data_IF_056834237566
#
_entry.id   IF_056834237566
#
_cell.length_a   1.000
_cell.length_b   1.000
_cell.length_c   1.000
_cell.angle_alpha   90.00
_cell.angle_beta   90.00
_cell.angle_gamma   90.00
#
_symmetry.space_group_name_H-M   'P 1'
#
loop_
_entity.id
_entity.type
_entity.pdbx_description
1 polymer ?
#
# COMPACT_ATOMS: atom_id res chain seq x y z
N UNK A 1 -21.77 -1.71 -33.66
CA UNK A 1 -20.98 -2.25 -32.78
C UNK A 1 -21.49 -3.94 -31.91
N UNK A 2 -20.20 -4.42 -32.20
CA UNK A 2 -21.13 -6.29 -31.87
C UNK A 2 -20.36 -6.06 -30.07
N UNK A 3 -21.23 -7.01 -29.25
CA UNK A 3 -20.38 -7.26 -27.94
C UNK A 3 -19.65 -8.62 -27.90
N UNK A 4 -18.46 -8.84 -27.60
CA UNK A 4 -17.71 -9.81 -27.50
C UNK A 4 -16.99 -10.34 -26.61
N UNK A 5 -16.70 -11.29 -26.20
CA UNK A 5 -16.02 -12.03 -25.11
C UNK A 5 -14.99 -11.48 -24.62
N UNK A 6 -14.07 -11.76 -23.66
CA UNK A 6 -13.08 -11.42 -23.47
C UNK A 6 -11.59 -12.44 -23.83
N UNK A 7 -11.87 -13.54 -24.25
CA UNK A 7 -11.67 -14.37 -25.22
C UNK A 7 -11.16 -14.02 -26.44
N UNK A 8 -12.56 -13.49 -26.97
CA UNK A 8 -12.21 -13.03 -28.53
C UNK A 8 -11.86 -11.55 -28.71
N UNK A 9 -11.34 -10.70 -28.11
CA UNK A 9 -10.65 -9.74 -27.49
C UNK A 9 -9.27 -10.14 -27.75
N UNK A 10 -8.93 -10.97 -26.48
CA UNK A 10 -7.44 -11.25 -26.75
C UNK A 10 -7.29 -12.55 -28.04
N UNK A 11 -8.04 -12.98 -28.64
CA UNK A 11 -8.32 -13.83 -30.07
C UNK A 11 -7.46 -12.56 -31.06
N UNK A 12 -7.94 -11.35 -31.12
CA UNK A 12 -8.19 -10.09 -31.99
C UNK A 12 -6.75 -9.39 -31.76
N UNK A 13 -6.48 -9.08 -30.72
CA UNK A 13 -4.91 -8.69 -30.25
C UNK A 13 -4.36 -9.38 -30.29
N UNK A 14 -4.17 -10.48 -30.06
CA UNK A 14 -2.75 -11.83 -30.21
C UNK A 14 -3.18 -11.52 -32.06
N UNK A 15 -3.67 -11.83 -32.21
CA UNK A 15 -3.92 -12.01 -34.22
C UNK A 15 -2.85 -10.28 -34.78
N UNK A 16 -2.49 -9.43 -34.25
CA UNK A 16 -1.90 -8.59 -34.74
C UNK A 16 -0.69 -8.73 -33.71
N UNK A 17 -0.70 -8.55 -32.48
CA UNK A 17 0.32 -8.57 -32.29
C UNK A 17 1.25 -10.01 -31.87
N UNK A 18 1.24 -11.01 -31.47
CA UNK A 18 1.40 -12.15 -31.26
C UNK A 18 2.73 -11.99 -31.83
N UNK A 19 4.19 -12.06 -31.68
CA UNK A 19 5.31 -13.08 -32.03
C UNK A 19 5.96 -11.87 -33.24
N UNK A 20 5.55 -10.59 -33.27
CA UNK A 20 6.09 -9.63 -33.78
C UNK A 20 5.77 -8.03 -33.41
N UNK A 21 6.94 -7.44 -33.46
CA UNK A 21 7.25 -6.39 -32.49
C UNK A 21 6.59 -4.86 -33.12
N UNK A 22 6.43 -4.32 -32.03
CA UNK A 22 5.02 -3.17 -32.49
C UNK A 22 5.71 -2.11 -31.24
N UNK A 23 5.09 -0.89 -31.87
CA UNK A 23 5.26 0.72 -31.10
C UNK A 23 4.08 0.82 -30.90
N UNK A 24 3.81 0.91 -29.54
CA UNK A 24 2.29 1.33 -28.72
C UNK A 24 2.37 2.91 -28.60
N UNK A 25 1.27 3.83 -28.85
CA UNK A 25 1.37 5.00 -29.07
C UNK A 25 -0.32 5.59 -28.09
N UNK A 26 -0.24 5.55 -27.14
CA UNK A 26 -1.10 5.98 -25.73
C UNK A 26 -1.59 7.56 -25.42
N UNK A 27 -2.74 7.92 -25.95
CA UNK A 27 -3.44 9.20 -25.25
C UNK A 27 -4.37 8.99 -24.73
N UNK A 28 -4.36 10.07 -23.57
CA UNK A 28 -5.95 10.03 -22.69
C UNK A 28 -6.84 11.55 -23.09
N UNK A 29 -8.02 11.10 -23.34
CA UNK A 29 -8.43 12.47 -23.51
C UNK A 29 -9.73 12.67 -22.23
N UNK A 30 -9.81 13.45 -21.44
CA UNK A 30 -10.64 12.98 -20.46
C UNK A 30 -10.51 11.51 -19.63
N UNK A 31 -11.89 11.31 -19.59
CA UNK A 31 -11.31 9.60 -18.91
C UNK A 31 -11.26 8.97 -19.84
N UNK A 32 -11.27 9.17 -21.12
CA UNK A 32 -10.84 7.77 -22.12
C UNK A 32 -9.55 7.61 -22.67
N UNK A 33 -9.04 6.47 -22.83
CA UNK A 33 -7.59 6.19 -22.80
C UNK A 33 -8.02 5.49 -24.59
N UNK A 34 -7.24 5.95 -25.16
CA UNK A 34 -6.96 5.82 -26.63
C UNK A 34 -5.48 5.25 -26.70
N UNK A 35 -5.55 3.74 -27.43
CA UNK A 35 -4.14 3.24 -27.72
C UNK A 35 -3.80 2.64 -28.75
N UNK A 36 -2.95 2.61 -29.58
CA UNK A 36 -2.65 2.12 -30.76
C UNK A 36 -1.59 1.46 -31.05
N UNK A 37 -1.38 0.17 -31.46
CA UNK A 37 -0.22 -0.56 -31.76
C UNK A 37 -0.14 -0.75 -32.92
N UNK A 38 0.70 -0.45 -33.49
CA UNK A 38 1.42 -0.40 -34.69
C UNK A 38 2.69 -1.23 -35.21
N UNK A 39 2.07 -2.24 -36.14
CA UNK A 39 3.21 -3.33 -36.28
C UNK A 39 3.22 -3.18 -37.83
N UNK A 40 4.45 -3.47 -38.00
CA UNK A 40 5.37 -3.30 -39.39
C UNK A 40 5.01 -4.39 -40.48
N UNK A 41 4.60 -5.34 -40.08
CA UNK A 41 4.20 -6.62 -40.20
C UNK A 41 2.46 -6.67 -40.95
N UNK A 42 2.02 -6.52 -39.52
CA UNK A 42 0.50 -7.32 -39.17
C UNK A 42 -0.84 -6.18 -39.20
N UNK A 43 -0.42 -5.03 -39.34
CA UNK A 43 -1.08 -3.54 -39.30
C UNK A 43 -1.20 -2.97 -37.65
N UNK A 44 -1.98 -2.30 -37.67
CA UNK A 44 -2.46 -1.79 -36.52
C UNK A 44 -3.94 -2.28 -35.71
N UNK A 45 -3.47 -2.54 -34.24
CA UNK A 45 -4.55 -2.90 -33.74
C UNK A 45 -5.09 -1.57 -32.51
N UNK A 46 -6.55 -1.26 -32.64
CA UNK A 46 -7.09 -0.10 -31.87
C UNK A 46 -7.95 0.14 -30.80
N UNK A 47 -7.08 0.68 -29.84
CA UNK A 47 -8.08 0.91 -28.69
C UNK A 47 -8.55 1.31 -27.56
N UNK A 48 -10.08 1.53 -27.31
CA UNK A 48 -10.65 2.76 -26.15
C UNK A 48 -11.25 2.41 -25.51
N UNK A 49 -10.59 2.78 -24.06
CA UNK A 49 -11.25 2.45 -22.65
C UNK A 49 -11.84 3.25 -22.61
N UNK A 50 -13.03 3.52 -22.02
CA UNK A 50 -13.86 4.60 -21.34
C UNK A 50 -14.38 3.69 -20.02
N UNK A 51 -14.00 3.40 -19.36
CA UNK A 51 -14.35 3.48 -17.55
C UNK A 51 -14.27 1.45 -17.52
N UNK A 52 -13.45 0.51 -18.26
CA UNK A 52 -14.09 -0.45 -18.00
C UNK A 52 -14.64 -0.88 -19.25
N UNK A 53 -15.23 -0.42 -20.19
CA UNK A 53 -15.74 -0.40 -21.49
C UNK A 53 -14.64 -0.43 -22.86
N UNK A 54 -14.76 -1.85 -22.98
CA UNK A 54 -13.26 -1.38 -24.18
C UNK A 54 -13.87 -1.79 -25.20
N UNK A 55 -13.40 -0.90 -26.04
CA UNK A 55 -14.17 -0.88 -27.96
C UNK A 55 -12.16 -0.87 -28.54
N UNK A 56 -12.85 -1.85 -29.35
CA UNK A 56 -11.41 -2.52 -30.12
C UNK A 56 -11.81 -3.06 -31.68
N UNK A 57 -10.56 -2.77 -32.89
CA UNK A 57 -10.53 -2.84 -33.97
C UNK A 57 -9.19 -2.97 -34.51
N UNK A 58 -9.08 -3.26 -35.62
CA UNK A 58 -7.41 -3.53 -36.28
C UNK A 58 -7.64 -3.15 -37.92
N UNK A 59 -6.48 -3.41 -38.16
CA UNK A 59 -6.66 -3.24 -39.91
C UNK A 59 -7.34 -4.50 -40.87
N UNK A 60 -7.45 -5.42 -39.95
CA UNK A 60 -7.41 -6.96 -40.54
C UNK A 60 -9.39 -6.77 -40.21
N UNK A 61 -9.31 -6.45 -39.04
CA UNK A 61 -10.54 -6.29 -38.82
C UNK A 61 -11.53 -4.56 -37.77
N UNK A 62 -11.94 -4.26 -39.60
CA UNK A 62 -11.95 -2.73 -39.27
C UNK A 62 -13.46 -2.47 -38.58
N UNK A 63 -14.30 -3.53 -38.33
CA UNK A 63 -15.43 -3.64 -37.36
C UNK A 63 -14.96 -3.42 -36.19
N UNK A 64 -15.96 -2.04 -35.64
CA UNK A 64 -15.99 -1.79 -33.61
C UNK A 64 -16.63 -3.19 -33.22
N UNK A 65 -16.05 -3.89 -32.33
CA UNK A 65 -16.15 -4.50 -31.01
C UNK A 65 -15.81 -4.17 -29.71
N UNK A 66 -16.61 -4.43 -28.98
CA UNK A 66 -16.49 -4.09 -27.87
C UNK A 66 -16.60 -5.41 -26.73
N UNK A 67 -15.99 -4.79 -25.63
CA UNK A 67 -15.38 -6.08 -24.47
C UNK A 67 -15.63 -5.35 -23.01
N UNK A 68 -16.70 -5.89 -22.36
CA UNK A 68 -16.86 -5.19 -20.65
C UNK A 68 -16.11 -5.56 -20.04
N UNK A 69 -14.45 -5.41 -19.08
CA UNK A 69 -13.66 -5.39 -18.44
C UNK A 69 -14.16 -5.80 -16.89
N UNK A 70 -15.45 -5.28 -16.59
CA UNK A 70 -16.41 -6.17 -15.43
C UNK A 70 -16.73 -7.44 -15.68
N UNK A 71 -17.20 -8.20 -16.94
CA UNK A 71 -17.22 -9.27 -17.45
C UNK A 71 -16.02 -10.19 -16.86
N UNK A 72 -14.93 -9.70 -17.16
CA UNK A 72 -14.10 -10.78 -16.75
C UNK A 72 -13.90 -11.22 -15.36
N UNK A 73 -14.24 -10.12 -14.18
CA UNK A 73 -15.02 -10.72 -13.17
C UNK A 73 -15.60 -11.96 -12.68
N UNK A 74 -16.95 -12.59 -13.81
CA UNK A 74 -17.92 -13.20 -13.83
C UNK A 74 -17.19 -14.14 -14.47
N UNK A 75 -16.37 -14.55 -14.95
CA UNK A 75 -15.92 -15.70 -15.99
C UNK A 75 -15.06 -16.91 -14.82
N UNK A 76 -14.89 -17.60 -14.70
CA UNK A 76 -14.48 -18.49 -13.58
C UNK A 76 -13.38 -19.26 -14.78
N UNK A 77 -12.78 -19.31 -15.80
CA UNK A 77 -12.08 -20.32 -17.00
C UNK A 77 -10.71 -19.22 -17.15
N UNK A 78 -9.52 -19.16 -15.58
CA UNK A 78 -8.40 -19.04 -16.40
C UNK A 78 -7.81 -19.42 -15.13
N UNK A 79 -8.04 -20.73 -14.78
CA UNK A 79 -6.86 -21.91 -14.48
C UNK A 79 -6.64 -23.18 -15.85
N UNK A 80 -5.16 -23.38 -16.00
CA UNK A 80 -4.74 -24.31 -16.68
C UNK A 80 -4.23 -23.66 -18.05
N UNK A 81 -3.05 -23.25 -17.91
CA UNK A 81 -1.90 -23.38 -19.22
C UNK A 81 -1.01 -22.93 -19.04
N UNK A 82 -0.09 -23.54 -18.22
CA UNK A 82 1.38 -22.95 -17.79
C UNK A 82 2.25 -23.88 -19.00
N UNK A 83 3.09 -23.17 -19.99
CA UNK A 83 4.11 -24.50 -20.67
C UNK A 83 4.33 -22.91 -21.42
N UNK A 84 5.73 -22.25 -20.92
CA UNK A 84 6.62 -21.84 -22.07
C UNK A 84 6.28 -20.29 -22.95
N UNK A 85 5.67 -19.49 -22.23
CA UNK A 85 6.26 -17.35 -22.75
C UNK A 85 6.18 -16.72 -21.75
N UNK A 86 7.22 -16.03 -22.02
CA UNK A 86 7.77 -14.52 -21.65
C UNK A 86 6.70 -14.13 -20.50
N UNK A 87 7.15 -13.52 -19.11
CA UNK A 87 6.53 -13.30 -17.99
C UNK A 87 5.43 -12.04 -18.60
N UNK A 88 4.15 -12.26 -18.32
CA UNK A 88 3.26 -11.82 -18.90
C UNK A 88 3.53 -10.25 -18.22
N UNK A 89 3.91 -9.55 -19.04
CA UNK A 89 4.03 -7.60 -18.40
C UNK A 89 3.03 -7.42 -17.64
N UNK A 90 3.18 -7.33 -16.27
CA UNK A 90 1.96 -6.37 -15.39
C UNK A 90 1.82 -4.96 -15.77
N UNK A 91 0.79 -5.13 -16.65
CA UNK A 91 0.16 -3.75 -16.62
C UNK A 91 -0.23 -3.03 -15.78
N UNK A 92 0.51 -1.32 -15.99
CA UNK A 92 0.77 -0.61 -15.11
C UNK A 92 -0.50 0.10 -13.78
N UNK A 93 -0.98 0.06 -13.15
CA UNK A 93 -2.06 1.02 -12.82
C UNK A 93 -2.20 2.43 -12.80
N UNK A 94 -3.34 2.80 -12.78
CA UNK A 94 -3.58 4.45 -13.32
C UNK A 94 -2.64 4.82 -12.35
N UNK A 95 -2.07 4.94 -11.03
CA UNK A 95 -1.61 5.42 -10.17
C UNK A 95 0.03 5.55 -10.39
N UNK A 96 0.13 4.08 -11.00
CA UNK A 96 1.88 3.92 -11.38
C UNK A 96 2.09 4.89 -13.16
N UNK A 97 1.28 4.81 -13.69
CA UNK A 97 1.08 5.80 -14.79
C UNK A 97 1.39 7.13 -14.69
N UNK A 98 0.40 8.15 -13.76
CA UNK A 98 0.46 9.23 -13.09
C UNK A 98 1.75 9.72 -12.55
N UNK A 99 2.80 8.33 -11.71
CA UNK A 99 3.97 8.63 -11.37
C UNK A 99 4.78 8.63 -11.83
N UNK A 100 5.08 7.91 -12.77
CA UNK A 100 5.64 7.74 -14.16
C UNK A 100 5.83 9.08 -14.88
N UNK A 101 4.46 9.63 -14.94
CA UNK A 101 4.67 10.79 -16.22
C UNK A 101 4.79 12.34 -15.02
N UNK A 102 4.77 12.25 -13.91
CA UNK A 102 5.39 12.74 -12.73
C UNK A 102 7.03 13.06 -12.59
N UNK A 103 7.39 11.80 -12.80
CA UNK A 103 8.86 11.63 -12.89
C UNK A 103 9.23 11.78 -13.82
N UNK A 104 8.76 11.90 -15.47
CA UNK A 104 9.27 12.35 -16.08
C UNK A 104 9.48 14.06 -16.94
N UNK A 105 8.22 14.31 -16.55
CA UNK A 105 7.82 15.79 -17.07
C UNK A 105 8.29 17.05 -15.85
N UNK A 106 8.40 16.17 -14.74
CA UNK A 106 8.39 17.23 -13.36
C UNK A 106 10.84 17.62 -13.37
N UNK A 107 10.65 19.08 -13.81
CA UNK A 107 12.11 19.43 -13.42
C UNK A 107 12.78 19.62 -12.48
N UNK A 108 11.89 20.11 -11.40
CA UNK A 108 11.77 20.56 -9.94
C UNK A 108 10.49 20.00 -9.01
N UNK A 109 10.95 18.84 -8.81
CA UNK A 109 10.57 18.10 -7.43
C UNK A 109 9.66 18.68 -6.12
N UNK A 110 10.84 20.30 -5.62
CA UNK A 110 10.05 20.95 -4.72
C UNK A 110 8.24 21.77 -5.02
N UNK A 111 8.57 22.07 -6.54
CA UNK A 111 7.83 22.30 -7.09
C UNK A 111 6.45 21.88 -6.78
N UNK A 112 6.53 20.71 -6.91
CA UNK A 112 5.34 19.60 -6.54
C UNK A 112 3.94 20.06 -5.87
N UNK A 113 3.00 20.26 -5.61
CA UNK A 113 1.69 20.19 -4.79
C UNK A 113 1.77 19.05 -3.71
N UNK A 114 0.56 18.72 -2.70
CA UNK A 114 0.97 17.45 -2.05
C UNK A 114 0.15 16.30 -2.56
N UNK A 115 -0.73 16.27 -3.42
CA UNK A 115 -1.32 16.01 -4.49
C UNK A 115 -0.13 15.13 -5.39
N UNK A 116 0.68 15.66 -5.99
CA UNK A 116 1.69 15.11 -6.83
C UNK A 116 2.60 14.14 -6.35
N UNK A 117 2.62 15.07 -5.15
CA UNK A 117 3.72 14.34 -4.04
C UNK A 117 3.46 12.91 -3.39
N UNK A 118 1.92 13.09 -3.24
CA UNK A 118 1.24 11.39 -2.76
C UNK A 118 1.30 11.02 -4.11
N UNK A 119 0.87 10.93 -5.16
CA UNK A 119 1.27 10.32 -6.63
C UNK A 119 2.89 9.36 -6.47
N UNK A 120 3.77 10.86 -6.66
CA UNK A 120 5.06 10.37 -6.60
C UNK A 120 5.48 9.09 -5.27
N UNK A 121 4.87 9.17 -4.17
CA UNK A 121 4.99 8.34 -3.17
C UNK A 121 4.45 6.93 -2.87
N UNK A 122 3.19 7.32 -3.37
CA UNK A 122 2.39 6.05 -3.42
C UNK A 122 1.37 5.65 -4.44
N UNK A 123 1.29 6.18 -5.41
CA UNK A 123 0.76 6.20 -6.66
C UNK A 123 0.42 4.81 -7.20
N UNK A 124 1.13 3.93 -7.65
CA UNK A 124 1.56 2.80 -7.93
C UNK A 124 0.82 1.97 -7.26
N UNK A 125 0.60 2.31 -5.59
CA UNK A 125 -0.87 1.58 -4.82
C UNK A 125 -2.08 1.12 -5.30
N UNK A 126 -2.57 1.74 -6.47
CA UNK A 126 -3.81 2.26 -6.73
C UNK A 126 -4.21 1.88 -8.01
N UNK A 127 -5.17 0.96 -8.49
CA UNK A 127 -5.43 0.76 -9.72
C UNK A 127 -6.15 1.13 -10.77
N UNK A 128 -7.09 1.90 -10.04
CA UNK A 128 -7.88 2.89 -10.57
C UNK A 128 -7.98 4.49 -9.93
N UNK A 129 -8.21 5.37 -10.83
CA UNK A 129 -8.61 6.82 -10.47
C UNK A 129 -9.21 6.93 -9.01
N UNK A 130 -10.29 6.52 -8.82
CA UNK A 130 -11.13 6.33 -7.84
C UNK A 130 -10.55 6.45 -6.64
N UNK A 131 -9.76 5.01 -6.67
CA UNK A 131 -8.93 4.34 -5.36
C UNK A 131 -7.52 5.15 -5.04
N UNK A 132 -7.13 5.93 -6.58
CA UNK A 132 -6.27 7.03 -6.14
C UNK A 132 -6.75 7.93 -5.21
N UNK A 133 -7.55 8.58 -5.19
CA UNK A 133 -8.15 10.18 -4.75
C UNK A 133 -8.75 9.51 -3.42
N UNK A 134 -9.35 8.35 -3.37
CA UNK A 134 -9.64 8.03 -1.91
C UNK A 134 -8.34 7.58 -1.19
N UNK A 135 -7.25 6.86 -1.84
CA UNK A 135 -6.39 7.30 -0.87
C UNK A 135 -5.59 8.34 -0.62
N UNK A 136 -6.04 9.43 -1.44
CA UNK A 136 -5.13 10.77 -1.14
C UNK A 136 -6.26 11.38 -0.01
N UNK A 137 -7.64 11.16 -0.08
CA UNK A 137 -8.22 11.96 0.54
C UNK A 137 -8.04 11.09 2.05
N UNK A 138 -7.88 9.89 2.52
CA UNK A 138 -7.15 9.43 3.57
C UNK A 138 -6.14 9.80 4.07
N UNK A 139 -5.32 9.89 3.41
CA UNK A 139 -3.80 10.73 3.58
C UNK A 139 -4.25 12.10 4.21
N UNK A 140 -4.74 13.19 3.76
CA UNK A 140 -5.27 14.53 3.78
C UNK A 140 -5.84 14.57 5.07
N UNK A 141 -6.92 13.48 5.31
CA UNK A 141 -7.77 13.49 6.59
C UNK A 141 -6.57 13.78 7.90
N UNK A 142 -5.60 12.45 7.01
CA UNK A 142 -5.11 11.78 8.88
C UNK A 142 -3.94 13.27 9.10
N UNK A 143 -3.38 13.69 8.29
CA UNK A 143 -2.43 14.88 7.80
C UNK A 143 -3.12 16.30 8.97
N UNK A 144 -4.35 16.46 8.68
CA UNK A 144 -5.26 17.05 8.95
C UNK A 144 -5.75 16.46 10.96
N UNK A 145 -5.22 16.12 11.16
CA UNK A 145 -5.74 15.23 12.36
C UNK A 145 -7.05 14.55 12.60
N UNK A 146 -7.23 14.06 11.28
CA UNK A 146 -9.19 13.69 11.42
C UNK A 146 -8.94 12.15 11.37
N UNK A 147 -9.76 11.27 12.13
CA UNK A 147 -9.46 9.65 12.06
C UNK A 147 -9.76 9.34 11.07
N UNK A 148 -9.45 8.35 10.57
CA UNK A 148 -9.92 7.54 9.40
C UNK A 148 -10.92 6.78 9.76
N UNK A 149 -12.07 6.43 8.86
CA UNK A 149 -13.17 5.30 9.55
C UNK A 149 -12.62 4.06 9.66
N UNK A 150 -13.09 3.12 9.70
CA UNK A 150 -12.85 1.62 9.78
C UNK A 150 -12.61 0.94 8.46
N UNK A 151 -13.39 1.38 7.68
CA UNK A 151 -13.72 0.95 6.06
C UNK A 151 -12.53 1.73 5.17
N UNK A 152 -12.26 2.77 5.64
CA UNK A 152 -11.27 3.33 5.40
C UNK A 152 -9.84 2.97 5.86
N UNK A 153 -9.64 2.41 6.84
CA UNK A 153 -8.69 2.00 7.21
C UNK A 153 -8.01 0.74 6.99
N UNK A 154 -9.17 -0.36 6.32
CA UNK A 154 -9.35 -1.38 6.31
C UNK A 154 -8.97 -1.15 4.41
N UNK A 155 -9.19 -0.23 3.71
CA UNK A 155 -9.20 0.20 2.21
C UNK A 155 -7.46 0.43 1.63
N UNK A 156 -7.34 1.28 2.59
CA UNK A 156 -5.59 1.55 2.94
C UNK A 156 -5.04 0.38 2.78
N UNK A 157 -4.30 -0.67 4.09
CA UNK A 157 -4.26 -1.80 4.09
C UNK A 157 -4.14 -2.86 2.85
N UNK A 158 -5.61 -2.67 2.30
CA UNK A 158 -6.02 -3.99 0.99
C UNK A 158 -5.21 -3.46 0.01
N UNK A 159 -4.81 -1.84 -0.39
CA UNK A 159 -4.12 -1.43 -1.05
C UNK A 159 -2.68 -1.88 -1.10
N UNK A 160 -1.86 -2.20 -0.31
CA UNK A 160 -0.46 -2.10 -0.02
C UNK A 160 -1.06 -4.14 0.54
N UNK A 161 -1.22 -4.91 0.79
CA UNK A 161 -1.54 -6.18 1.32
C UNK A 161 -2.53 -7.25 -0.03
N UNK A 162 -2.21 -6.75 -1.02
CA UNK A 162 -3.37 -7.63 -2.10
C UNK A 162 -2.89 -9.06 -2.11
N UNK A 163 -1.96 -9.67 -1.06
CA UNK A 163 -1.74 -10.79 -1.58
C UNK A 163 -2.76 -11.54 -0.53
N UNK A 164 -3.13 -10.88 0.79
CA UNK A 164 -3.93 -11.40 2.17
C UNK A 164 -4.97 -11.60 2.14
N UNK A 165 -6.36 -11.79 1.39
CA UNK A 165 -7.67 -11.80 1.35
C UNK A 165 -8.43 -12.21 2.31
N UNK A 166 -7.85 -12.89 3.26
CA UNK A 166 -8.59 -13.00 4.35
C UNK A 166 -7.75 -12.48 5.96
N UNK A 167 -7.25 -11.16 5.50
CA UNK A 167 -6.69 -10.90 6.62
C UNK A 167 -7.59 -9.70 7.33
N UNK A 168 -8.54 -10.01 8.71
CA UNK A 168 -9.08 -9.32 9.61
C UNK A 168 -8.15 -8.34 10.39
N UNK A 169 -8.38 -6.89 9.76
CA UNK A 169 -7.92 -5.93 10.67
C UNK A 169 -8.54 -5.16 11.15
N UNK A 170 -9.97 -5.30 11.53
CA UNK A 170 -10.95 -4.85 12.90
C UNK A 170 -10.47 -4.86 14.06
N UNK A 171 -9.68 -5.99 14.46
CA UNK A 171 -9.14 -5.62 16.26
C UNK A 171 -8.13 -4.91 16.23
N UNK A 172 -7.02 -4.83 15.36
CA UNK A 172 -6.39 -3.65 14.96
C UNK A 172 -6.88 -2.41 15.23
N UNK A 173 -7.72 -1.82 14.67
CA UNK A 173 -8.56 -0.80 14.42
C UNK A 173 -9.40 -0.27 15.71
N UNK A 174 -9.87 -1.33 16.16
CA UNK A 174 -10.10 -1.24 17.53
C UNK A 174 -9.50 -0.52 18.61
N UNK A 175 -8.81 -1.48 18.61
CA UNK A 175 -7.18 -1.12 19.59
C UNK A 175 -6.57 0.37 19.57
N UNK A 176 -6.36 0.83 18.14
CA UNK A 176 -6.01 2.09 18.10
C UNK A 176 -7.38 3.25 18.14
N UNK A 177 -8.46 2.66 18.08
CA UNK A 177 -9.66 3.62 17.88
C UNK A 177 -9.79 4.17 19.98
N UNK A 178 -9.72 2.75 20.73
CA UNK A 178 -9.39 2.73 22.05
C UNK A 178 -8.35 3.98 22.73
N UNK A 179 -7.08 3.42 22.40
CA UNK A 179 -6.23 4.81 22.49
C UNK A 179 -6.14 6.07 21.89
N UNK A 180 -6.69 6.45 20.96
CA UNK A 180 -7.56 7.73 20.47
C UNK A 180 -8.48 8.40 21.81
N UNK A 181 -9.51 7.43 21.99
CA UNK A 181 -10.64 7.80 22.79
C UNK A 181 -10.21 8.24 24.73
N UNK A 182 -8.66 7.42 24.64
CA UNK A 182 -8.24 7.45 25.90
C UNK A 182 -6.86 8.74 25.55
N UNK A 183 -7.08 9.46 24.55
CA UNK A 183 -5.89 10.29 24.37
C UNK A 183 -4.27 9.69 24.04
N UNK A 184 -3.99 8.98 24.07
CA UNK A 184 -3.16 8.09 24.08
C UNK A 184 -2.02 8.33 22.30
N UNK A 185 -3.57 7.92 21.66
CA UNK A 185 -2.64 8.39 20.17
C UNK A 185 -3.47 9.55 19.71
N UNK A 186 -2.62 10.12 18.76
CA UNK A 186 -3.82 10.82 17.54
C UNK A 186 -4.70 10.44 17.08
N UNK A 187 -5.50 11.17 16.65
CA UNK A 187 -6.26 10.53 15.58
C UNK A 187 -6.16 10.19 13.99
N UNK A 188 -4.99 11.14 13.92
CA UNK A 188 -4.54 11.36 12.90
C UNK A 188 -3.34 10.38 12.91
N UNK A 189 -2.63 9.62 13.79
CA UNK A 189 -1.64 8.39 13.58
C UNK A 189 -1.99 7.75 13.42
N UNK A 190 -3.57 7.40 13.33
CA UNK A 190 -4.11 5.57 12.96
C UNK A 190 -4.10 5.01 12.24
N UNK A 191 -4.12 6.33 10.94
CA UNK A 191 -3.61 6.01 9.56
C UNK A 191 -2.15 5.27 9.51
N UNK A 192 -1.53 5.91 10.05
CA UNK A 192 -0.07 5.38 10.21
C UNK A 192 -0.14 3.68 9.89
N UNK A 193 -0.44 3.12 11.13
CA UNK A 193 -0.84 1.61 11.08
C UNK A 193 -0.92 0.82 9.93
N UNK A 194 -2.30 1.60 9.24
CA UNK A 194 -2.44 0.89 7.93
C UNK A 194 -1.32 1.40 6.64
N UNK A 195 -0.77 2.45 6.93
CA UNK A 195 0.35 3.08 5.76
C UNK A 195 1.46 2.06 5.69
N UNK A 196 1.67 2.03 7.32
CA UNK A 196 3.12 1.12 7.03
C UNK A 196 3.17 -0.61 7.66
N UNK A 197 1.75 -0.96 7.89
CA UNK A 197 1.17 -2.17 7.89
C UNK A 197 1.51 -2.67 9.24
N UNK A 198 1.60 -1.95 10.06
CA UNK A 198 2.33 -2.11 11.82
C UNK A 198 1.26 -3.11 12.27
N UNK A 199 1.49 -3.94 13.42
CA UNK A 199 0.39 -4.45 14.06
C UNK A 199 -0.72 -5.67 13.96
N UNK A 200 -0.63 -5.60 12.08
CA UNK A 200 -1.94 -6.30 11.57
C UNK A 200 -2.02 -7.47 12.26
N UNK A 201 -1.13 -8.77 12.18
CA UNK A 201 -1.09 -9.52 12.61
C UNK A 201 -1.15 -10.17 13.88
N UNK A 202 -1.19 -8.56 15.16
CA UNK A 202 -1.00 -9.20 16.43
C UNK A 202 -1.41 -7.88 17.32
N UNK A 203 -2.50 -7.33 17.05
CA UNK A 203 -3.25 -6.24 17.78
C UNK A 203 -2.94 -5.94 19.35
N UNK A 204 -2.92 -7.31 19.72
CA UNK A 204 -2.51 -7.01 20.95
C UNK A 204 -1.15 -6.52 21.27
N UNK A 205 -0.05 -6.37 20.76
CA UNK A 205 0.96 -5.93 20.87
C UNK A 205 1.26 -4.33 20.89
N UNK A 206 0.06 -4.05 20.55
CA UNK A 206 0.09 -2.67 20.63
C UNK A 206 -0.33 -1.51 21.83
N UNK A 207 0.72 -1.50 22.49
CA UNK A 207 1.18 -0.86 23.74
C UNK A 207 1.34 0.54 23.57
N UNK A 208 0.67 1.19 24.95
CA UNK A 208 1.11 2.35 25.37
C UNK A 208 1.86 2.92 26.95
N UNK A 209 2.71 3.83 26.52
CA UNK A 209 3.43 4.24 28.19
C UNK A 209 3.30 5.68 28.48
N UNK A 210 3.09 6.18 29.45
CA UNK A 210 3.16 7.53 29.65
C UNK A 210 4.65 8.16 29.79
N UNK A 211 5.32 9.41 29.48
CA UNK A 211 6.20 10.04 29.40
C UNK A 211 5.78 11.19 30.24
N UNK A 212 5.25 11.81 31.37
CA UNK A 212 4.56 12.82 32.29
C UNK A 212 3.58 13.16 31.09
N UNK A 213 4.10 14.00 29.92
CA UNK A 213 3.34 14.69 29.40
C UNK A 213 2.88 14.40 27.58
N UNK A 214 3.20 13.09 27.58
CA UNK A 214 3.35 12.80 25.86
C UNK A 214 2.93 11.22 26.10
N UNK A 215 2.37 10.37 25.65
CA UNK A 215 2.22 9.06 25.38
C UNK A 215 3.07 8.60 23.84
N UNK A 216 3.50 7.26 24.45
CA UNK A 216 4.81 6.77 23.32
C UNK A 216 3.86 5.56 23.22
N UNK A 217 3.50 5.41 22.18
CA UNK A 217 2.66 3.90 21.55
C UNK A 217 4.08 3.24 20.60
N UNK A 218 3.70 2.03 20.52
CA UNK A 218 4.70 1.19 19.93
C UNK A 218 4.07 0.86 18.49
N UNK A 219 5.26 0.54 17.59
CA UNK A 219 4.71 -0.29 16.18
C UNK A 219 5.49 -1.72 16.59
N UNK A 220 4.48 -2.87 16.33
CA UNK A 220 4.90 -4.19 16.17
C UNK A 220 6.03 -4.16 15.83
N UNK A 221 7.10 -4.96 16.28
CA UNK A 221 8.53 -5.31 15.50
C UNK A 221 8.29 -6.56 15.72
N UNK A 222 9.66 -7.08 15.48
CA UNK A 222 10.31 -8.43 16.19
C UNK A 222 9.78 -8.63 17.34
N UNK A 223 10.00 -9.68 18.09
CA UNK A 223 9.65 -10.04 19.56
C UNK A 223 11.09 -10.46 19.91
N UNK A 224 11.70 -10.43 20.70
CA UNK A 224 13.11 -10.86 20.95
C UNK A 224 12.64 -11.37 22.67
N UNK A 225 13.70 -12.47 23.00
CA UNK A 225 13.49 -13.05 24.40
C UNK A 225 13.89 -11.47 25.22
N UNK A 226 13.91 -11.93 26.39
CA UNK A 226 14.26 -10.96 27.56
C UNK A 226 15.35 -10.70 28.21
N UNK A 227 16.65 -12.09 27.50
CA UNK A 227 18.36 -11.75 27.96
C UNK A 227 18.55 -11.30 27.04
N UNK A 228 18.13 -11.65 25.50
CA UNK A 228 19.10 -10.43 24.55
C UNK A 228 18.42 -9.24 24.64
N UNK A 229 17.15 -8.48 25.02
CA UNK A 229 16.54 -7.38 25.60
C UNK A 229 17.58 -6.70 26.71
N UNK A 230 17.78 -7.78 27.69
CA UNK A 230 18.48 -7.11 28.63
C UNK A 230 20.05 -6.95 28.31
N UNK A 231 20.92 -7.41 27.86
CA UNK A 231 22.09 -7.75 26.86
C UNK A 231 21.96 -6.02 26.28
N UNK A 232 21.28 -6.04 25.06
CA UNK A 232 21.37 -4.75 24.25
C UNK A 232 20.67 -3.50 25.25
N UNK A 233 19.90 -3.52 26.22
CA UNK A 233 19.44 -2.44 27.14
C UNK A 233 21.28 -2.16 27.64
N UNK A 234 21.97 -2.66 28.22
CA UNK A 234 23.03 -2.69 28.86
C UNK A 234 23.99 -2.34 28.04
N UNK A 235 24.34 -2.93 26.70
CA UNK A 235 25.48 -2.91 25.98
C UNK A 235 25.62 -0.97 25.45
N UNK A 236 23.81 -0.40 24.87
CA UNK A 236 23.73 0.51 24.50
C UNK A 236 24.27 1.87 25.47
N UNK A 237 23.38 1.88 26.53
CA UNK A 237 22.85 2.77 28.00
C UNK A 237 23.89 2.28 29.34
N UNK A 238 24.60 1.25 29.14
CA UNK A 238 25.56 1.23 30.47
C UNK A 238 25.33 0.78 31.82
N UNK A 239 23.67 0.29 31.59
CA UNK A 239 23.34 -0.43 32.89
C UNK A 239 23.95 -1.67 33.33
N UNK A 240 23.59 -2.16 34.69
CA UNK A 240 24.28 -2.55 35.09
C UNK A 240 22.79 -4.14 34.77
N UNK A 241 23.73 -5.17 33.96
CA UNK A 241 22.64 -6.31 34.17
C UNK A 241 21.59 -7.23 34.79
N UNK A 242 22.34 -7.24 36.17
CA UNK A 242 21.62 -7.61 37.48
C UNK A 242 20.55 -6.77 38.10
N UNK A 243 20.14 -5.72 37.53
CA UNK A 243 19.75 -4.31 37.71
C UNK A 243 18.75 -4.03 36.57
N UNK A 244 19.01 -4.61 35.74
CA UNK A 244 17.68 -4.45 34.58
C UNK A 244 17.04 -5.89 34.93
N UNK A 245 15.19 -5.58 35.02
CA UNK A 245 14.42 -6.46 34.28
C UNK A 245 13.39 -6.02 33.41
N UNK A 246 13.33 -6.66 32.62
CA UNK A 246 12.25 -6.61 31.34
C UNK A 246 10.88 -6.85 31.38
N UNK A 247 10.16 -5.47 31.19
CA UNK A 247 8.45 -5.50 31.67
C UNK A 247 7.88 -6.34 30.15
N UNK A 248 7.11 -6.84 30.21
CA UNK A 248 6.30 -7.05 28.81
C UNK A 248 6.87 -8.22 27.82
N UNK A 249 6.61 -7.33 26.21
CA UNK A 249 7.50 -8.16 25.87
C UNK A 249 8.19 -7.09 24.99
N UNK A 250 9.39 -7.39 24.58
CA UNK A 250 10.59 -6.47 23.83
C UNK A 250 10.32 -6.46 22.41
N UNK A 251 10.14 -5.92 21.83
CA UNK A 251 10.43 -5.28 20.54
C UNK A 251 11.19 -4.31 19.89
N UNK A 252 12.10 -5.43 18.98
CA UNK A 252 13.34 -4.97 18.14
C UNK A 252 13.24 -4.91 16.73
N UNK A 253 13.62 -4.38 15.73
CA UNK A 253 13.71 -4.11 14.48
C UNK A 253 12.02 -3.38 13.72
N UNK A 254 11.20 -2.84 14.52
CA UNK A 254 10.42 -2.40 14.26
C UNK A 254 10.66 -0.72 13.44
N UNK A 255 9.73 -0.08 13.04
CA UNK A 255 9.41 1.19 12.73
C UNK A 255 10.44 2.24 13.57
N UNK A 256 9.77 2.28 14.79
CA UNK A 256 10.73 2.23 16.30
C UNK A 256 12.33 1.95 16.77
N UNK A 257 12.11 1.10 15.67
CA UNK A 257 13.68 0.41 15.74
C UNK A 257 13.53 -0.65 17.30
N UNK A 258 13.19 0.07 18.16
CA UNK A 258 12.79 -0.98 19.56
C UNK A 258 12.04 -0.43 20.27
N UNK A 259 11.34 -1.45 21.32
CA UNK A 259 9.89 -0.60 22.13
C UNK A 259 10.41 -1.51 23.41
N UNK A 260 11.42 -1.32 24.43
CA UNK A 260 11.61 -2.29 25.22
C UNK A 260 11.51 -1.67 26.81
N UNK A 261 10.65 -2.03 27.00
CA UNK A 261 10.23 -1.40 28.82
C UNK A 261 11.21 -2.36 29.88
N UNK A 262 12.12 -1.81 30.83
CA UNK A 262 12.62 -2.13 31.78
C UNK A 262 12.78 -1.43 33.15
N UNK A 263 12.79 -1.97 34.13
CA UNK A 263 13.10 -1.43 35.62
C UNK A 263 14.49 -1.66 35.95
N UNK A 264 15.10 -0.35 36.41
CA UNK A 264 16.22 -0.30 36.70
C UNK A 264 16.18 0.59 37.96
N UNK A 265 17.16 0.44 38.78
CA UNK A 265 17.79 1.13 39.91
C UNK A 265 16.41 1.91 40.81
N UNK A 266 15.41 0.98 40.72
CA UNK A 266 13.63 1.67 41.40
C UNK A 266 12.79 2.46 40.31
N UNK A 267 13.71 2.94 39.02
CA UNK A 267 12.71 3.61 37.68
C UNK A 267 12.33 2.73 36.51
N UNK A 268 11.71 3.16 36.29
CA UNK A 268 11.19 2.10 35.00
C UNK A 268 10.94 3.36 33.90
N UNK A 269 11.81 2.56 32.30
CA UNK A 269 12.60 3.38 31.58
C UNK A 269 11.75 2.66 30.31
N UNK A 270 11.54 3.24 29.01
CA UNK A 270 11.40 2.91 28.15
C UNK A 270 12.23 2.90 26.99
N UNK A 271 13.22 1.89 26.32
CA UNK A 271 14.07 2.75 25.35
C UNK A 271 13.20 2.81 24.28
N UNK A 272 13.38 3.46 23.23
CA UNK A 272 12.28 3.85 21.70
C UNK A 272 13.37 4.60 21.10
N UNK A 273 13.41 4.40 19.85
CA UNK A 273 13.64 4.91 18.84
C UNK A 273 15.36 5.58 19.04
N UNK A 274 16.32 4.97 19.94
CA UNK A 274 17.41 5.26 19.88
C UNK A 274 17.51 6.40 21.44
N UNK A 275 16.10 6.19 22.13
CA UNK A 275 16.58 6.86 23.21
C UNK A 275 15.70 6.54 24.35
N UNK A 276 15.92 7.05 25.37
CA UNK A 276 15.83 6.54 26.79
C UNK A 276 15.17 7.53 27.34
N UNK A 277 13.64 7.37 27.49
CA UNK A 277 12.65 7.93 28.09
C UNK A 277 12.53 6.94 29.45
N UNK A 278 12.21 8.32 30.94
CA UNK A 278 11.52 7.32 32.00
C UNK A 278 9.69 7.55 31.87
N UNK A 279 9.55 6.69 31.96
CA UNK A 279 8.11 6.51 31.89
C UNK A 279 7.64 5.79 33.58
N UNK A 280 6.12 6.42 33.23
CA UNK A 280 5.12 6.00 34.17
C UNK A 280 3.84 4.99 34.22
N UNK A 281 3.74 4.08 35.42
CA UNK A 281 2.83 3.13 34.78
C UNK A 281 1.41 3.78 34.75
N UNK A 282 0.67 3.99 34.52
CA UNK A 282 -0.95 3.86 34.84
C UNK A 282 -1.53 3.71 35.73
#
# INVERSE_FOLDING_TARGET
>A
MKHVTFQEYEAAKAEILLGVQYKEDSTLEGNVIRKTYATKENGVFYEVNDGGRIEFWSDKHPESRIYDENERAASPVAETAAAEATTPERVPGYGELLQEKIRTETKDFNALNEFEKFILNRGYLYDTEEELKAGYDRAWKASHGIMVTAEEFAAEIKSRVKWDKELNVSPLYEVLSQLVKEKKLKPGDVFQYAVYTWCLRNPKAVIAYNEGNKWLVNNCGTEISEERARVEVCEEWGFEASRVKIIGTPYYDATDWQFIRFDCAHMTWLWKDGNLYQVYAD
#
